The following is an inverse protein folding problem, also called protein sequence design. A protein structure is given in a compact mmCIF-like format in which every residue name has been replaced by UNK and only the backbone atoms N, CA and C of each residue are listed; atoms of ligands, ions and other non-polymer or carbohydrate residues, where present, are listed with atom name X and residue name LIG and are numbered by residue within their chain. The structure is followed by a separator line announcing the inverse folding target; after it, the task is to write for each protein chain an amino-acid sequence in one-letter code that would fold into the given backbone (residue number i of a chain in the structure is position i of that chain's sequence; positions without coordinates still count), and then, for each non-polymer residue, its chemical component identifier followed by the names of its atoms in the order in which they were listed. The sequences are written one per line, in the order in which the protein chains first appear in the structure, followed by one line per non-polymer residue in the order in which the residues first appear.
data_IF_168172976874
#
_entry.id   IF_168172976874
#
_cell.length_a   1.000
_cell.length_b   1.000
_cell.length_c   1.000
_cell.angle_alpha   90.00
_cell.angle_beta   90.00
_cell.angle_gamma   90.00
#
_symmetry.space_group_name_H-M   'P 1'
#
loop_
_entity.id
_entity.type
_entity.pdbx_description
1 polymer ?
#
# COMPACT_ATOMS: atom_id res chain seq x y z
N UNK A 1 -14.03 18.37 4.73
CA UNK A 1 -13.72 17.11 4.67
C UNK A 1 -13.01 15.93 3.82
N UNK A 2 -12.97 16.65 2.71
CA UNK A 2 -12.20 16.00 1.35
C UNK A 2 -10.51 16.13 1.69
N UNK A 3 -10.28 17.01 2.35
CA UNK A 3 -8.65 17.57 3.07
C UNK A 3 -7.93 16.39 3.86
N UNK A 4 -8.39 16.04 4.63
CA UNK A 4 -8.50 14.99 5.48
C UNK A 4 -8.26 13.48 5.07
N UNK A 5 -9.00 12.88 4.54
CA UNK A 5 -8.69 11.68 3.25
C UNK A 5 -7.84 11.83 2.62
N UNK A 6 -7.39 12.96 1.63
CA UNK A 6 -6.20 13.09 0.95
C UNK A 6 -5.16 13.31 1.28
N UNK A 7 -4.86 14.06 2.71
CA UNK A 7 -3.49 14.04 3.27
C UNK A 7 -3.67 12.22 4.33
N UNK A 8 -4.45 11.70 4.57
CA UNK A 8 -4.34 10.67 5.17
C UNK A 8 -4.19 9.49 3.81
N UNK A 9 -4.70 9.31 2.59
CA UNK A 9 -3.89 8.83 1.15
C UNK A 9 -2.55 9.34 0.81
N UNK A 10 -2.14 10.32 0.63
CA UNK A 10 -0.76 10.62 0.68
C UNK A 10 0.43 9.94 1.97
N UNK A 11 -0.40 10.19 3.17
CA UNK A 11 0.71 9.44 3.89
C UNK A 11 1.09 8.05 3.88
N UNK A 12 0.05 7.55 3.45
CA UNK A 12 0.00 5.61 3.12
C UNK A 12 0.55 5.31 1.97
N UNK A 13 0.10 6.29 0.62
CA UNK A 13 0.85 6.39 -0.14
C UNK A 13 2.52 5.75 -0.17
N UNK A 14 2.88 6.78 0.68
CA UNK A 14 4.39 6.79 0.83
C UNK A 14 4.93 5.88 1.57
N UNK A 15 3.96 5.67 2.64
CA UNK A 15 4.47 3.90 3.38
C UNK A 15 4.23 3.02 2.67
N UNK A 16 3.66 3.44 1.82
CA UNK A 16 3.19 1.51 0.90
C UNK A 16 4.92 1.69 -0.01
N UNK A 17 5.40 3.03 -0.57
CA UNK A 17 6.35 2.83 -1.27
C UNK A 17 7.50 2.42 -0.94
N UNK A 18 7.87 3.56 0.51
CA UNK A 18 8.82 2.55 1.74
C UNK A 18 8.78 1.56 1.74
N UNK A 19 7.84 0.51 1.76
CA UNK A 19 8.21 -0.70 2.12
C UNK A 19 7.55 -1.61 1.01
N UNK A 20 7.92 -0.86 -0.11
CA UNK A 20 8.06 -1.96 -1.20
C UNK A 20 9.49 -2.01 -1.74
N UNK A 21 10.45 -0.80 -1.71
CA UNK A 21 11.47 -0.56 -1.92
C UNK A 21 12.74 -1.52 -0.52
N UNK A 22 11.89 -1.34 0.30
CA UNK A 22 12.53 -2.62 1.40
C UNK A 22 12.35 -4.34 1.59
N UNK A 23 11.15 -4.51 0.36
CA UNK A 23 10.36 -5.79 0.49
C UNK A 23 11.24 -6.19 -0.87
N UNK A 24 11.97 -5.22 -1.99
CA UNK A 24 12.68 -5.19 -2.69
C UNK A 24 14.18 -5.52 -2.69
N UNK A 25 14.42 -4.57 -1.64
CA UNK A 25 15.91 -4.86 -0.72
C UNK A 25 16.17 -5.97 -0.07
N UNK A 26 15.18 -6.31 0.70
CA UNK A 26 15.63 -7.48 1.26
C UNK A 26 15.55 -9.15 0.93
N UNK A 27 14.29 -8.93 -0.69
CA UNK A 27 14.55 -10.25 -1.96
C UNK A 27 16.16 -10.11 -2.00
N UNK A 28 16.98 -8.63 -2.54
CA UNK A 28 18.04 -9.39 -3.45
C UNK A 28 18.97 -9.45 -1.64
N UNK A 29 18.87 -8.99 -0.92
CA UNK A 29 19.75 -9.92 -0.07
C UNK A 29 19.95 -11.39 0.70
N UNK A 30 18.59 -11.32 0.41
CA UNK A 30 18.44 -12.94 0.59
C UNK A 30 19.21 -14.10 -0.27
N UNK A 31 18.67 -13.62 -1.41
CA UNK A 31 19.46 -14.15 -2.57
C UNK A 31 21.11 -13.89 -2.81
N UNK A 32 21.94 -13.25 -2.71
CA UNK A 32 22.84 -12.83 -2.18
C UNK A 32 23.33 -13.98 -1.24
N UNK A 33 23.07 -13.94 0.27
CA UNK A 33 23.56 -14.66 1.32
C UNK A 33 22.96 -16.10 0.70
N UNK A 34 21.96 -16.48 0.27
CA UNK A 34 21.58 -17.96 -0.20
C UNK A 34 22.81 -18.53 -1.51
N UNK A 35 23.10 -17.34 -1.73
CA UNK A 35 24.39 -17.95 -3.24
C UNK A 35 25.82 -18.46 -2.68
N UNK A 36 26.33 -17.35 -0.97
CA UNK A 36 26.74 -17.40 -0.45
C UNK A 36 26.94 -18.73 0.84
N UNK A 37 26.18 -19.66 1.08
CA UNK A 37 25.50 -20.45 1.50
C UNK A 37 25.39 -20.49 3.34
N UNK A 38 24.79 -19.53 3.32
CA UNK A 38 23.94 -18.08 4.49
C UNK A 38 22.86 -19.04 4.94
N UNK A 39 22.48 -19.69 5.99
CA UNK A 39 21.11 -20.10 6.07
C UNK A 39 20.20 -18.47 6.22
N UNK A 40 19.04 -18.38 5.50
CA UNK A 40 18.43 -17.20 5.02
C UNK A 40 17.02 -17.56 5.70
N UNK A 41 16.89 -18.70 6.23
CA UNK A 41 15.16 -18.90 6.69
C UNK A 41 14.35 -17.74 7.89
N UNK A 42 15.18 -17.19 8.23
CA UNK A 42 14.63 -16.45 9.21
C UNK A 42 14.01 -15.17 8.65
N UNK A 43 14.97 -14.97 7.38
CA UNK A 43 14.95 -13.64 6.47
C UNK A 43 13.56 -14.22 5.88
N UNK A 44 14.09 -15.05 5.37
CA UNK A 44 13.00 -15.77 4.17
C UNK A 44 11.41 -15.67 5.06
N UNK A 45 11.40 -15.82 6.25
CA UNK A 45 9.94 -15.58 7.30
C UNK A 45 9.52 -14.16 7.52
N UNK A 46 10.54 -13.20 7.84
CA UNK A 46 9.94 -12.24 7.94
C UNK A 46 10.10 -11.28 7.07
N UNK A 47 9.99 -11.56 5.66
CA UNK A 47 10.23 -10.92 4.56
C UNK A 47 8.68 -11.49 4.11
N UNK A 48 7.93 -12.78 4.21
CA UNK A 48 6.98 -13.42 3.85
C UNK A 48 5.85 -12.43 5.08
N UNK A 49 6.31 -12.28 5.96
CA UNK A 49 5.32 -11.28 7.17
C UNK A 49 5.23 -10.01 6.84
N UNK A 50 6.58 -9.17 5.97
CA UNK A 50 6.47 -7.74 5.71
C UNK A 50 5.85 -8.09 4.33
N UNK A 51 5.42 -9.13 3.30
CA UNK A 51 4.59 -8.65 2.52
C UNK A 51 3.24 -8.82 2.29
N UNK A 52 2.74 -9.67 3.36
CA UNK A 52 1.96 -10.30 4.03
C UNK A 52 1.38 -8.45 4.69
N UNK A 53 1.72 -7.80 5.15
CA UNK A 53 1.66 -6.29 6.18
C UNK A 53 1.44 -5.75 4.89
N UNK A 54 2.03 -5.89 4.23
CA UNK A 54 2.36 -4.73 2.72
C UNK A 54 0.97 -4.68 1.45
N UNK A 55 0.57 -6.18 1.51
CA UNK A 55 -0.96 -6.47 0.84
C UNK A 55 -2.48 -5.92 1.34
N UNK A 56 -1.98 -6.28 2.77
CA UNK A 56 -2.87 -5.71 3.60
C UNK A 56 -3.34 -4.33 3.57
N UNK A 57 -1.85 -3.53 3.54
CA UNK A 57 -2.28 -2.01 3.48
C UNK A 57 -2.32 -1.36 2.33
N UNK A 58 -2.04 -1.70 0.71
CA UNK A 58 -2.66 -1.77 -0.48
C UNK A 58 -4.05 -2.01 -0.55
N UNK A 59 -4.62 -2.91 0.23
CA UNK A 59 -5.90 -3.46 -0.05
C UNK A 59 -7.04 -2.57 0.93
N UNK A 60 -6.00 -1.57 2.07
CA UNK A 60 -6.95 -0.74 2.58
C UNK A 60 -7.02 0.26 1.71
N UNK A 61 -6.13 0.96 0.80
CA UNK A 61 -5.82 1.93 0.15
C UNK A 61 -7.34 1.52 -1.13
N UNK A 62 -6.93 0.45 -1.59
CA UNK A 62 -8.16 0.19 -2.45
C UNK A 62 -9.73 0.85 -1.91
N UNK A 63 -9.95 -0.05 -0.61
CA UNK A 63 -11.30 0.34 0.08
C UNK A 63 -11.73 1.98 0.22
N UNK A 64 -10.57 2.49 0.57
CA UNK A 64 -10.67 3.86 0.84
C UNK A 64 -11.36 4.32 -0.11
N UNK A 65 -10.21 4.21 -1.94
CA UNK A 65 -10.37 4.79 -3.07
C UNK A 65 -11.95 4.62 -3.44
N UNK A 66 -12.28 2.73 -3.39
CA UNK A 66 -13.86 2.64 -3.19
C UNK A 66 -14.82 3.53 -2.49
N UNK A 67 -15.01 3.49 -1.65
CA UNK A 67 -15.57 4.17 -0.54
C UNK A 67 -15.90 5.76 -1.31
N UNK A 68 -14.54 6.43 -2.04
CA UNK A 68 -14.45 8.00 -2.15
C UNK A 68 -15.41 7.92 -3.45
N UNK A 69 -15.30 7.13 -4.28
CA UNK A 69 -15.70 7.34 -5.53
C UNK A 69 -16.95 6.76 -5.83
N UNK A 70 -17.74 5.65 -4.44
CA UNK A 70 -19.15 5.83 -4.30
C UNK A 70 -19.53 6.86 -3.61
N UNK A 71 -19.20 8.05 -2.64
CA UNK A 71 -19.48 9.00 -2.86
C UNK A 71 -19.91 10.38 -3.63
N UNK A 72 -19.16 10.12 -4.50
CA UNK A 72 -19.13 11.09 -5.77
C UNK A 72 -20.00 10.78 -6.68
N UNK A 73 -21.28 9.99 -6.49
CA UNK A 73 -22.28 10.12 -6.83
C UNK A 73 -23.22 11.27 -7.32
N UNK A 74 -24.20 11.21 -8.29
CA UNK A 74 -24.07 12.83 -9.31
C UNK A 74 -25.02 13.34 -8.42
N UNK A 75 -24.91 14.69 -7.12
CA UNK A 75 -25.25 15.63 -6.97
C UNK A 75 -24.91 16.97 -7.58
N UNK A 76 -24.75 17.04 -8.68
CA UNK A 76 -24.98 18.15 -9.73
C UNK A 76 -26.07 17.83 -10.76
N UNK A 77 -26.10 17.20 -11.34
CA UNK A 77 -27.32 16.93 -12.11
C UNK A 77 -28.93 17.68 -11.83
N UNK A 78 -29.62 18.61 -12.30
CA UNK A 78 -30.05 19.59 -11.77
C UNK A 78 -30.81 20.51 -10.79
N UNK A 79 -29.37 21.22 -10.35
CA UNK A 79 -29.97 22.48 -9.73
C UNK A 79 -29.74 23.69 -10.90
N UNK A 80 -30.29 23.58 -12.41
CA UNK A 80 -30.32 25.06 -13.04
C UNK A 80 -31.83 25.40 -12.82
N UNK A 81 -32.20 26.19 -12.46
CA UNK A 81 -33.06 26.92 -12.17
C UNK A 81 -33.02 27.43 -13.65
N UNK A 82 -34.70 28.11 -14.09
CA UNK A 82 -35.35 29.06 -14.96
C UNK A 82 -36.40 28.80 -15.71
#
# INVERSE_FOLDING_TARGET
MTSDNDDELAVLTREIADKVTYVQSQTILIEVLKRDGHDVSDYERELAKERSRLATRIARQFRVLEIASTNEGPETAASTQG
#
